data_IF_700672250564
#
_entry.id   IF_700672250564
#
_cell.length_a   1.000
_cell.length_b   1.000
_cell.length_c   1.000
_cell.angle_alpha   90.00
_cell.angle_beta   90.00
_cell.angle_gamma   90.00
#
_symmetry.space_group_name_H-M   'P 1'
#
loop_
_entity.id
_entity.type
_entity.pdbx_description
1 polymer ?
#
# COMPACT_ATOMS: atom_id res chain seq x y z
N UNK A 1 0.20 -17.75 -8.95
CA UNK A 1 -0.15 -17.39 -7.67
C UNK A 1 -1.05 -16.38 -7.57
N UNK A 2 -2.01 -16.64 -7.17
CA UNK A 2 -2.55 -15.36 -6.34
C UNK A 2 -2.04 -14.22 -5.25
N UNK A 3 -2.20 -13.53 -5.49
CA UNK A 3 -1.59 -12.24 -4.06
C UNK A 3 -2.82 -11.55 -3.97
N UNK A 4 -2.88 -11.00 -2.64
CA UNK A 4 -3.42 -10.50 -2.10
C UNK A 4 -2.61 -8.44 -1.46
N UNK A 5 -3.31 -7.58 -1.84
CA UNK A 5 -2.61 -6.56 -1.40
C UNK A 5 -3.61 -5.60 -0.53
N UNK A 6 -3.85 -5.30 0.64
CA UNK A 6 -4.13 -4.36 1.29
C UNK A 6 -3.61 -2.92 1.57
N UNK A 7 -3.62 -1.96 0.82
CA UNK A 7 -3.34 -0.37 1.24
C UNK A 7 -4.03 0.31 2.19
N UNK A 8 -3.49 0.40 3.36
CA UNK A 8 -3.97 1.61 4.17
C UNK A 8 -3.70 2.86 3.71
N UNK A 9 -4.16 3.84 3.49
CA UNK A 9 -4.61 5.48 3.71
C UNK A 9 -4.44 6.20 4.87
N UNK A 10 -3.61 6.11 5.72
CA UNK A 10 -3.65 7.13 7.11
C UNK A 10 -3.31 8.40 7.11
N UNK A 11 -4.25 9.22 6.88
CA UNK A 11 -3.90 10.78 7.50
C UNK A 11 -4.73 11.39 8.94
N UNK A 12 -3.54 11.46 9.55
CA UNK A 12 -3.68 12.45 10.81
C UNK A 12 -3.57 11.38 11.88
N UNK A 13 -3.07 10.14 11.74
CA UNK A 13 -3.67 8.96 12.92
C UNK A 13 -4.90 8.18 12.38
N UNK A 14 -5.82 8.62 11.91
CA UNK A 14 -6.79 7.68 11.09
C UNK A 14 -7.10 7.32 9.72
N UNK A 15 -7.47 6.26 9.42
CA UNK A 15 -7.72 5.75 8.44
C UNK A 15 -8.70 6.41 7.85
N UNK A 16 -8.31 6.89 6.54
CA UNK A 16 -8.68 8.05 5.76
C UNK A 16 -9.08 6.58 4.30
N UNK A 17 -8.49 6.01 3.83
CA UNK A 17 -9.14 4.97 2.32
C UNK A 17 -8.16 3.45 3.11
N UNK A 18 -8.71 2.40 2.46
CA UNK A 18 -8.61 1.45 2.52
C UNK A 18 -8.96 1.17 1.13
N UNK A 19 -8.13 0.05 0.48
CA UNK A 19 -7.88 -0.70 -1.12
C UNK A 19 -7.23 -2.29 -1.35
N UNK A 20 -8.14 -2.88 -1.50
CA UNK A 20 -7.79 -4.24 -1.31
C UNK A 20 -7.89 -4.37 -3.02
N UNK A 21 -6.50 -5.00 -3.51
CA UNK A 21 -5.68 -4.90 -4.65
C UNK A 21 -5.71 -7.11 -5.11
N UNK A 22 -6.67 -7.41 -5.36
CA UNK A 22 -6.31 -8.88 -5.73
C UNK A 22 -5.54 -9.42 -7.33
N UNK A 23 -4.36 -10.14 -7.43
CA UNK A 23 -3.60 -9.97 -8.41
C UNK A 23 -2.69 -11.03 -8.69
N UNK A 24 -1.62 -11.17 -9.64
CA UNK A 24 -0.21 -11.50 -9.77
C UNK A 24 0.59 -10.77 -9.25
N UNK A 25 1.81 -10.89 -8.91
CA UNK A 25 2.73 -10.59 -8.09
C UNK A 25 2.85 -8.84 -9.02
N UNK A 26 3.20 -9.46 -10.54
CA UNK A 26 3.88 -8.13 -11.49
C UNK A 26 2.76 -7.14 -10.92
N UNK A 27 0.94 -7.53 -10.93
CA UNK A 27 0.23 -6.17 -10.98
C UNK A 27 -0.28 -6.09 -9.70
N UNK A 28 0.28 -6.48 -8.67
CA UNK A 28 0.59 -5.77 -7.32
C UNK A 28 1.78 -4.52 -7.37
N UNK A 29 3.03 -5.08 -7.95
CA UNK A 29 3.56 -3.94 -7.97
C UNK A 29 3.52 -2.70 -8.68
N UNK A 30 2.99 -3.05 -9.87
CA UNK A 30 2.79 -2.09 -10.93
C UNK A 30 1.56 -1.02 -10.06
N UNK A 31 0.64 -1.56 -9.13
CA UNK A 31 -0.32 -0.62 -8.50
C UNK A 31 0.37 0.37 -7.50
N UNK A 32 1.75 -0.42 -6.83
CA UNK A 32 2.24 0.37 -5.56
C UNK A 32 3.30 1.54 -6.43
N UNK A 33 3.95 1.37 -7.45
CA UNK A 33 4.34 2.19 -8.23
C UNK A 33 4.11 3.21 -8.79
N UNK A 34 2.95 3.04 -9.58
CA UNK A 34 2.29 3.71 -10.25
C UNK A 34 1.47 4.47 -9.44
N UNK A 35 1.14 4.26 -8.25
CA UNK A 35 0.66 5.14 -7.59
C UNK A 35 1.76 5.98 -6.61
N UNK A 36 2.75 5.51 -6.49
CA UNK A 36 3.98 6.36 -5.76
C UNK A 36 4.35 7.26 -6.58
N UNK A 37 4.52 7.05 -8.06
CA UNK A 37 4.72 7.76 -9.20
C UNK A 37 4.32 9.03 -9.58
N UNK A 38 2.83 8.48 -9.46
CA UNK A 38 1.73 9.62 -9.51
C UNK A 38 1.30 10.45 -8.23
N UNK A 39 2.20 10.39 -6.82
CA UNK A 39 1.77 11.22 -5.70
C UNK A 39 3.38 12.09 -5.82
N UNK A 40 4.54 11.70 -6.66
CA UNK A 40 5.55 12.52 -6.71
C UNK A 40 5.55 13.52 -7.88
N UNK A 41 4.94 12.77 -9.25
CA UNK A 41 4.58 14.00 -10.13
C UNK A 41 3.25 14.91 -9.59
N UNK A 42 2.42 14.87 -8.69
CA UNK A 42 1.77 15.42 -7.83
C UNK A 42 2.22 16.94 -6.95
N UNK A 43 3.51 16.56 -7.01
CA UNK A 43 4.59 17.42 -6.39
C UNK A 43 5.05 17.06 -4.70
N UNK A 44 4.20 15.74 -4.57
CA UNK A 44 4.77 14.79 -3.12
C UNK A 44 6.14 14.63 -3.32
N UNK A 45 6.66 13.69 -2.07
CA UNK A 45 7.91 13.39 -1.88
C UNK A 45 7.58 12.42 -0.88
N UNK A 46 8.23 11.17 -1.18
CA UNK A 46 8.35 10.29 -0.14
C UNK A 46 9.58 9.05 0.06
N UNK A 47 9.33 8.37 1.53
CA UNK A 47 10.11 7.84 1.98
C UNK A 47 9.67 6.15 2.26
N UNK A 48 10.63 5.48 1.73
CA UNK A 48 10.59 3.82 2.16
C UNK A 48 10.91 3.63 3.79
N UNK A 49 9.61 3.77 4.90
CA UNK A 49 10.65 3.69 6.13
C UNK A 49 10.67 2.02 6.57
N UNK A 50 10.25 0.97 5.81
CA UNK A 50 10.67 -0.33 6.64
C UNK A 50 10.63 -1.38 5.09
N UNK A 51 11.40 -2.40 4.81
CA UNK A 51 11.01 -3.42 4.57
C UNK A 51 11.56 -4.85 5.97
N UNK A 52 10.07 -5.79 5.60
CA UNK A 52 10.50 -7.01 6.81
C UNK A 52 10.36 -8.21 6.21
N UNK A 53 10.97 -9.05 6.45
CA UNK A 53 11.74 -10.36 5.65
C UNK A 53 9.94 -11.39 5.84
N UNK A 54 9.56 -11.54 7.07
CA UNK A 54 8.22 -12.22 6.79
C UNK A 54 7.00 -11.80 6.49
N UNK A 55 6.87 -10.73 6.37
CA UNK A 55 5.67 -10.56 5.91
C UNK A 55 5.70 -9.11 4.79
N UNK A 56 5.54 -9.46 3.83
CA UNK A 56 5.59 -7.84 2.57
C UNK A 56 4.80 -6.87 2.98
N UNK A 57 5.19 -5.85 4.52
CA UNK A 57 4.85 -5.11 5.27
C UNK A 57 5.54 -3.71 4.69
N UNK A 58 5.31 -2.95 3.43
CA UNK A 58 5.80 -2.01 2.99
C UNK A 58 5.06 -0.32 4.05
N UNK A 59 5.75 0.19 4.00
CA UNK A 59 5.53 1.41 5.37
C UNK A 59 5.94 2.28 4.34
N UNK A 60 5.27 3.37 3.62
CA UNK A 60 5.33 4.42 2.80
C UNK A 60 5.09 6.01 3.77
N UNK A 61 5.98 6.70 4.24
CA UNK A 61 5.40 8.48 4.16
C UNK A 61 5.80 9.22 3.04
N UNK A 62 4.36 9.76 2.79
CA UNK A 62 4.18 10.49 1.71
C UNK A 62 4.09 12.11 2.15
N UNK A 63 4.65 13.08 1.93
CA UNK A 63 4.78 14.54 2.11
C UNK A 63 4.10 15.21 0.86
N UNK A 64 2.91 15.18 0.91
CA UNK A 64 1.95 16.27 0.33
C UNK A 64 2.54 17.87 -0.10
N UNK A 65 2.10 18.41 -1.38
CA UNK A 65 2.70 19.77 -1.77
C UNK A 65 2.10 20.74 -0.40
N UNK A 66 0.80 20.48 0.16
CA UNK A 66 0.61 21.59 1.09
C UNK A 66 0.88 21.11 2.60
N UNK A 67 2.39 20.41 3.00
CA UNK A 67 2.45 20.37 3.67
C UNK A 67 1.68 18.56 4.68
N UNK A 68 0.84 18.84 4.23
CA UNK A 68 0.07 17.59 4.76
C UNK A 68 1.13 15.84 5.00
N UNK A 69 0.83 15.12 5.81
CA UNK A 69 1.60 13.90 5.82
C UNK A 69 0.59 12.54 6.09
N UNK A 70 0.73 11.87 4.63
CA UNK A 70 -0.20 10.67 4.64
C UNK A 70 0.93 9.61 5.07
N UNK A 71 0.16 8.73 5.93
CA UNK A 71 0.83 7.03 5.77
C UNK A 71 0.44 6.74 5.04
N UNK A 72 1.40 5.50 4.11
CA UNK A 72 0.34 4.27 3.50
C UNK A 72 1.13 2.68 3.53
N UNK A 73 0.40 1.75 3.93
CA UNK A 73 0.76 1.20 4.37
C UNK A 73 0.02 -0.14 3.71
N UNK A 74 0.95 -1.09 3.23
CA UNK A 74 0.74 -1.79 2.20
C UNK A 74 1.17 -3.46 2.71
N UNK A 75 -0.40 -4.68 2.98
CA UNK A 75 0.30 -5.62 3.05
C UNK A 75 -0.11 -6.82 1.85
N UNK A 76 0.84 -7.32 1.85
CA UNK A 76 0.70 -8.18 0.00
C UNK A 76 1.25 -9.72 1.14
N UNK A 77 -0.05 -10.90 0.75
CA UNK A 77 -0.07 -12.00 1.12
C UNK A 77 -0.14 -12.68 -0.24
N UNK A 78 0.19 -14.23 -0.21
CA UNK A 78 0.70 -14.92 -1.43
C UNK A 78 1.47 -15.96 -1.78
N UNK A 79 2.37 -16.12 -0.57
CA UNK A 79 2.68 -17.43 -0.12
C UNK A 79 2.10 -18.32 0.70
N UNK A 80 0.30 -18.14 1.16
CA UNK A 80 0.22 -18.80 1.79
C UNK A 80 -1.05 -19.08 1.04
N UNK A 81 -1.29 -20.61 1.28
CA UNK A 81 -2.99 -20.78 0.16
C UNK A 81 -4.10 -19.88 0.52
N UNK A 82 -4.37 -19.08 0.25
CA UNK A 82 -5.43 -18.30 0.05
C UNK A 82 -6.63 -18.56 -0.80
N UNK A 83 -7.25 -19.35 0.12
CA UNK A 83 -9.17 -19.93 -0.51
C UNK A 83 -9.68 -18.96 -0.46
N UNK A 84 -9.65 -18.08 0.03
CA UNK A 84 -11.17 -16.71 0.20
C UNK A 84 -10.36 -15.25 0.40
N UNK A 85 -11.19 -14.37 0.62
CA UNK A 85 -11.37 -13.13 1.22
C UNK A 85 -12.48 -12.55 1.18
N UNK A 86 -12.85 -12.38 2.88
CA UNK A 86 -14.26 -11.81 3.25
C UNK A 86 -13.73 -10.73 3.84
N UNK A 87 -14.50 -9.67 2.96
CA UNK A 87 -14.79 -8.14 3.72
C UNK A 87 -16.10 -8.21 4.59
N UNK A 88 -15.97 -8.23 5.75
CA UNK A 88 -16.83 -8.12 6.66
C UNK A 88 -17.15 -6.63 7.06
N UNK A 89 -18.34 -5.73 7.35
CA UNK A 89 -18.95 -4.76 7.19
C UNK A 89 -19.67 -4.52 8.72
#
# INVERSE_FOLDING_TARGET
>A
MVYVLVEEMISKGKLAGLIVLIGDKERINNFIYENLNKFYKDGGSFVKRKETEDRLYELWELHKPDGEILELRFYVFGDEEIDSINIIE
#
